data_IF_117325464815
#
_entry.id   IF_117325464815
#
_cell.length_a   1.000
_cell.length_b   1.000
_cell.length_c   1.000
_cell.angle_alpha   90.00
_cell.angle_beta   90.00
_cell.angle_gamma   90.00
#
_symmetry.space_group_name_H-M   'P 1'
#
loop_
_entity.id
_entity.type
_entity.pdbx_description
1 polymer ?
#
# COMPACT_ATOMS: atom_id res chain seq x y z
N UNK A 1 39.78 -40.27 60.60
CA UNK A 1 39.37 -39.41 60.00
C UNK A 1 39.76 -38.61 59.32
N UNK A 2 39.59 -38.54 57.81
CA UNK A 2 40.33 -38.32 56.95
C UNK A 2 39.42 -37.31 56.21
N UNK A 3 39.99 -36.40 56.10
CA UNK A 3 38.98 -35.13 55.50
C UNK A 3 39.27 -34.81 53.67
N UNK A 4 38.61 -35.05 53.06
CA UNK A 4 38.82 -34.87 52.05
C UNK A 4 38.64 -33.39 50.96
N UNK A 5 39.51 -33.52 50.11
CA UNK A 5 39.97 -31.92 50.11
C UNK A 5 38.67 -31.37 48.82
N UNK A 6 37.99 -30.34 49.01
CA UNK A 6 37.37 -29.84 48.10
C UNK A 6 38.22 -29.09 47.10
N UNK A 7 38.12 -30.02 45.59
CA UNK A 7 38.36 -28.99 44.56
C UNK A 7 37.43 -27.79 43.91
N UNK A 8 38.34 -26.32 44.09
CA UNK A 8 37.75 -25.92 43.87
C UNK A 8 37.89 -25.39 42.42
N UNK A 9 36.64 -25.80 41.42
CA UNK A 9 36.99 -25.31 40.11
C UNK A 9 37.04 -23.93 39.80
N UNK A 10 38.15 -23.27 39.31
CA UNK A 10 38.41 -21.89 38.70
C UNK A 10 37.41 -21.78 37.91
N UNK A 11 37.28 -20.74 37.90
CA UNK A 11 36.02 -20.04 36.68
C UNK A 11 36.90 -19.45 35.28
N UNK A 12 36.84 -20.42 34.42
CA UNK A 12 37.53 -19.86 33.58
C UNK A 12 37.86 -18.60 33.23
N UNK A 13 38.62 -18.27 33.32
CA UNK A 13 38.41 -16.12 33.02
C UNK A 13 38.38 -16.22 31.71
N UNK A 14 37.48 -16.10 31.06
CA UNK A 14 37.23 -15.06 29.88
C UNK A 14 37.84 -13.91 29.65
N UNK A 15 38.75 -13.64 28.86
CA UNK A 15 40.16 -13.09 28.63
C UNK A 15 38.65 -11.71 28.19
N UNK A 16 39.48 -10.09 28.87
CA UNK A 16 38.63 -8.87 28.81
C UNK A 16 38.56 -9.24 27.06
N UNK A 17 39.59 -9.25 26.52
CA UNK A 17 40.10 -9.29 25.30
C UNK A 17 38.91 -10.05 23.96
N UNK A 18 38.61 -11.21 24.43
CA UNK A 18 37.35 -12.32 23.97
C UNK A 18 35.66 -11.52 23.94
N UNK A 19 35.75 -11.54 25.25
CA UNK A 19 34.67 -10.36 25.93
C UNK A 19 34.18 -9.36 24.88
N UNK A 20 35.21 -8.09 24.36
CA UNK A 20 35.38 -7.03 23.60
C UNK A 20 35.30 -7.79 22.37
N UNK A 21 35.65 -8.66 21.70
CA UNK A 21 35.51 -9.33 20.30
C UNK A 21 34.21 -10.08 20.39
N UNK A 22 33.44 -10.51 20.99
CA UNK A 22 32.54 -11.10 20.78
C UNK A 22 31.18 -9.71 21.09
N UNK A 23 31.57 -8.64 21.53
CA UNK A 23 30.86 -7.37 21.48
C UNK A 23 31.12 -6.98 20.35
N UNK A 24 32.12 -6.62 19.59
CA UNK A 24 32.31 -6.12 18.38
C UNK A 24 31.69 -6.46 17.87
N UNK A 25 32.22 -7.86 17.58
CA UNK A 25 31.39 -8.93 15.92
C UNK A 25 29.48 -8.92 16.40
N UNK A 26 29.06 -8.78 17.64
CA UNK A 26 27.73 -8.72 17.59
C UNK A 26 27.12 -7.16 17.67
N UNK A 27 27.87 -6.37 17.29
CA UNK A 27 27.69 -4.88 17.25
C UNK A 27 27.85 -4.60 15.74
N UNK A 28 28.69 -5.26 15.31
CA UNK A 28 28.73 -5.34 13.47
C UNK A 28 27.67 -6.02 12.46
N UNK A 29 27.60 -7.01 13.07
CA UNK A 29 26.16 -7.88 12.76
C UNK A 29 25.11 -7.21 13.03
N UNK A 30 24.78 -6.64 14.08
CA UNK A 30 23.63 -6.19 14.25
C UNK A 30 23.86 -4.70 13.34
N UNK A 31 24.78 -3.33 13.31
CA UNK A 31 24.51 -3.01 12.33
C UNK A 31 24.33 -3.60 10.81
N UNK A 32 24.82 -3.87 10.16
CA UNK A 32 24.57 -4.86 8.84
C UNK A 32 23.12 -5.38 9.21
N UNK A 33 22.68 -6.15 10.02
CA UNK A 33 21.04 -6.49 9.95
C UNK A 33 20.38 -5.37 9.61
N UNK A 34 20.36 -4.43 10.41
CA UNK A 34 19.69 -2.90 10.59
C UNK A 34 20.03 -2.19 9.00
N UNK A 35 21.15 -2.19 8.26
CA UNK A 35 21.57 -1.66 7.34
C UNK A 35 20.74 -2.32 6.13
N UNK A 36 20.81 -3.83 6.12
CA UNK A 36 19.78 -4.51 5.28
C UNK A 36 18.69 -4.10 5.63
N UNK A 37 18.20 -4.67 7.01
CA UNK A 37 16.78 -4.30 6.96
C UNK A 37 15.96 -2.15 6.55
N UNK A 38 16.99 -1.87 5.94
CA UNK A 38 16.48 -0.26 5.84
C UNK A 38 16.66 0.15 3.99
N UNK A 39 17.44 -1.16 3.78
CA UNK A 39 17.45 -1.60 2.18
C UNK A 39 16.64 -2.19 1.49
N UNK A 40 16.32 -3.16 2.15
CA UNK A 40 15.34 -4.61 1.73
C UNK A 40 13.84 -3.89 2.90
N UNK A 41 12.93 -2.74 1.64
CA UNK A 41 11.18 -2.78 2.15
C UNK A 41 10.52 -3.86 1.93
N UNK A 42 10.43 -4.57 2.23
CA UNK A 42 9.35 -5.62 2.46
C UNK A 42 7.99 -5.58 2.16
N UNK A 43 7.65 -5.92 1.19
CA UNK A 43 5.65 -5.22 0.89
C UNK A 43 5.40 -5.66 2.06
N UNK A 44 4.41 -4.74 2.36
CA UNK A 44 3.46 -4.89 3.65
C UNK A 44 2.48 -6.30 3.00
N UNK A 45 2.72 -7.23 4.18
CA UNK A 45 1.98 -8.51 3.91
C UNK A 45 0.38 -8.22 5.02
N UNK A 46 0.27 -7.08 5.90
CA UNK A 46 -0.81 -6.89 5.71
C UNK A 46 -0.85 -5.43 6.58
N UNK A 47 -2.06 -4.86 5.77
CA UNK A 47 -2.24 -3.45 6.16
C UNK A 47 -3.86 -3.12 6.71
N UNK A 48 -3.84 -2.08 7.14
CA UNK A 48 -5.25 -1.55 7.92
C UNK A 48 -5.32 -0.68 6.93
N UNK A 49 -6.87 -0.73 6.94
CA UNK A 49 -7.44 0.60 5.80
C UNK A 49 -8.86 1.29 6.96
N UNK A 50 -8.42 2.59 7.13
CA UNK A 50 -8.85 3.27 8.24
C UNK A 50 -10.10 4.05 7.14
N UNK A 51 -10.10 3.97 6.02
CA UNK A 51 -11.08 4.57 5.20
C UNK A 51 -12.70 4.17 4.10
N UNK A 52 -12.87 4.61 3.95
CA UNK A 52 -14.58 4.50 3.72
C UNK A 52 -14.57 4.10 1.88
N UNK A 53 -13.43 4.23 1.57
CA UNK A 53 -13.34 4.28 0.44
C UNK A 53 -13.46 2.75 -0.19
N UNK A 54 -13.02 1.65 0.75
CA UNK A 54 -13.49 0.18 0.85
C UNK A 54 -13.56 -0.06 2.44
N UNK A 55 -13.91 -0.78 2.62
CA UNK A 55 -14.14 -1.67 3.65
C UNK A 55 -13.25 -1.37 4.32
N UNK A 56 -13.65 -1.17 6.57
CA UNK A 56 -12.39 -0.72 6.95
C UNK A 56 -12.19 -1.80 7.63
N UNK A 57 -10.74 -2.29 8.12
CA UNK A 57 -10.43 -3.41 8.81
C UNK A 57 -8.94 -3.80 8.05
N UNK A 58 -8.50 -5.16 8.18
CA UNK A 58 -7.11 -5.83 7.77
C UNK A 58 -7.52 -6.07 6.80
N UNK A 59 -6.26 -6.07 5.64
CA UNK A 59 -5.91 -6.97 4.47
C UNK A 59 -4.79 -7.68 4.53
N UNK A 60 -4.85 -8.55 3.77
CA UNK A 60 -3.33 -9.28 3.30
C UNK A 60 -3.54 -9.14 2.41
N UNK A 61 -2.52 -8.64 1.73
CA UNK A 61 -1.28 -7.96 0.21
C UNK A 61 -0.49 -9.37 0.02
N UNK A 62 -1.12 -9.33 -1.63
CA UNK A 62 -0.26 -10.29 -1.96
C UNK A 62 0.65 -9.72 -2.78
N UNK A 63 1.90 -9.67 -3.06
CA UNK A 63 2.72 -9.33 -4.37
C UNK A 63 1.85 -9.29 -5.47
N UNK A 64 2.08 -8.56 -6.38
CA UNK A 64 1.94 -8.08 -7.84
C UNK A 64 3.25 -7.97 -8.36
N UNK A 65 3.55 -8.81 -9.49
CA UNK A 65 4.83 -8.97 -10.21
C UNK A 65 4.12 -7.87 -11.67
N UNK A 66 5.27 -7.19 -12.58
CA UNK A 66 5.03 -7.52 -13.25
C UNK A 66 4.56 -7.98 -14.36
N UNK A 67 5.29 -8.88 -14.50
CA UNK A 67 4.80 -10.36 -15.37
C UNK A 67 3.53 -10.93 -15.22
N UNK A 68 2.54 -10.41 -13.81
CA UNK A 68 1.26 -11.31 -13.54
C UNK A 68 0.40 -10.89 -14.72
N UNK A 69 -0.78 -11.40 -14.61
CA UNK A 69 -1.91 -10.71 -15.67
C UNK A 69 -2.23 -9.77 -14.81
N UNK A 70 -2.76 -8.63 -15.35
CA UNK A 70 -3.72 -7.70 -14.85
C UNK A 70 -4.73 -7.57 -14.36
N UNK A 71 -4.70 -7.52 -13.01
CA UNK A 71 -5.79 -7.65 -11.73
C UNK A 71 -7.06 -7.52 -12.24
N UNK A 72 -8.28 -8.73 -12.27
CA UNK A 72 -9.64 -8.49 -13.03
C UNK A 72 -10.33 -7.14 -12.10
N UNK A 73 -11.47 -6.81 -12.32
CA UNK A 73 -12.21 -6.27 -12.64
C UNK A 73 -13.08 -6.73 -10.69
N UNK A 74 -13.40 -5.86 -9.87
CA UNK A 74 -13.14 -6.29 -8.21
C UNK A 74 -12.37 -6.08 -7.50
N UNK A 75 -11.14 -6.56 -8.31
CA UNK A 75 -9.85 -6.77 -6.65
C UNK A 75 -9.76 -5.35 -6.44
N UNK A 76 -9.25 -5.73 -4.83
CA UNK A 76 -8.75 -4.79 -4.38
C UNK A 76 -6.90 -4.49 -4.52
N UNK A 77 -6.57 -3.43 -5.00
CA UNK A 77 -5.40 -3.13 -5.43
C UNK A 77 -4.32 -2.22 -4.54
N UNK A 78 -3.12 -2.69 -4.19
CA UNK A 78 -2.66 -1.40 -3.62
C UNK A 78 -1.34 -0.62 -4.27
N UNK A 79 -1.82 0.36 -4.76
CA UNK A 79 -1.28 1.38 -6.05
C UNK A 79 -0.43 2.53 -5.48
N UNK A 80 0.78 3.08 -5.65
CA UNK A 80 1.41 4.65 -5.35
C UNK A 80 0.31 5.46 -6.44
N UNK A 81 -0.01 6.48 -5.68
CA UNK A 81 -0.66 7.42 -6.69
C UNK A 81 0.34 8.33 -7.82
N UNK A 82 -0.19 8.44 -8.81
CA UNK A 82 0.33 9.09 -9.54
C UNK A 82 1.18 10.64 -8.75
N UNK A 83 2.63 11.09 -9.75
CA UNK A 83 3.07 12.23 -8.53
C UNK A 83 2.46 13.30 -8.31
N UNK A 84 1.55 14.14 -8.87
CA UNK A 84 0.86 15.00 -8.95
C UNK A 84 -0.71 14.63 -7.64
N UNK A 85 -1.08 13.68 -8.15
CA UNK A 85 -2.39 13.41 -7.31
C UNK A 85 -1.54 13.50 -5.78
N UNK A 86 -0.83 12.09 -5.64
CA UNK A 86 0.20 12.57 -4.71
C UNK A 86 0.64 13.37 -3.98
N UNK A 87 1.01 14.49 -4.65
CA UNK A 87 1.12 15.69 -3.93
C UNK A 87 -0.31 16.43 -3.49
N UNK A 88 -0.99 16.60 -4.43
CA UNK A 88 -2.54 16.98 -4.03
C UNK A 88 -2.99 16.38 -2.81
N UNK A 89 -2.60 14.96 -2.61
CA UNK A 89 -3.25 14.55 -1.58
C UNK A 89 -2.94 14.66 -0.65
N UNK A 90 -1.59 15.35 -0.29
CA UNK A 90 -0.40 14.80 0.86
C UNK A 90 -1.07 16.20 1.23
N UNK A 91 -0.76 17.52 0.38
CA UNK A 91 -1.12 18.86 1.04
C UNK A 91 -2.69 19.04 1.22
N UNK A 92 -3.60 18.34 0.80
CA UNK A 92 -4.91 18.50 1.34
C UNK A 92 -5.05 17.42 2.39
N UNK A 93 -4.33 16.51 2.73
CA UNK A 93 -4.88 15.52 4.16
C UNK A 93 -5.90 14.94 4.08
N UNK A 94 -5.53 13.87 2.16
CA UNK A 94 -6.24 12.71 1.94
C UNK A 94 -6.01 11.91 1.91
N UNK A 95 -4.39 11.73 1.80
CA UNK A 95 -3.25 10.45 2.17
C UNK A 95 -1.85 11.66 2.27
N UNK A 96 -1.38 10.60 3.07
CA UNK A 96 0.52 10.88 3.58
C UNK A 96 1.14 10.81 2.12
N UNK A 97 2.27 11.25 1.99
CA UNK A 97 3.07 10.99 1.12
C UNK A 97 3.99 9.91 1.21
N UNK A 98 3.36 9.02 -0.33
CA UNK A 98 4.45 8.02 -0.10
C UNK A 98 3.63 6.44 0.71
N UNK A 99 2.47 6.75 0.98
CA UNK A 99 1.27 6.02 1.46
C UNK A 99 0.39 5.50 0.19
N UNK A 100 0.48 4.09 -0.06
CA UNK A 100 0.00 3.91 -1.41
C UNK A 100 -1.74 3.65 -1.06
N UNK A 101 -2.59 3.89 -1.72
CA UNK A 101 -3.78 3.64 -2.26
C UNK A 101 -4.76 2.56 -2.26
N UNK A 102 -5.35 2.28 -1.33
CA UNK A 102 -6.14 0.90 -1.22
C UNK A 102 -7.56 1.18 -2.51
N UNK A 103 -7.66 0.30 -3.53
CA UNK A 103 -8.76 1.10 -4.34
C UNK A 103 -9.62 -0.03 -5.12
N UNK A 104 -10.64 -0.50 -4.99
CA UNK A 104 -11.19 -1.31 -6.19
C UNK A 104 -10.61 -0.65 -7.47
N UNK A 105 -10.65 -2.00 -8.60
CA UNK A 105 -10.49 -1.92 -9.87
C UNK A 105 -12.05 -1.93 -10.34
N UNK A 106 -12.38 -0.84 -10.93
CA UNK A 106 -13.43 -1.02 -11.64
C UNK A 106 -13.06 -1.13 -13.46
N UNK A 107 -12.44 -0.76 -13.89
CA UNK A 107 -12.40 -0.98 -15.18
C UNK A 107 -11.11 -1.21 -15.39
N UNK A 108 -11.03 -2.48 -16.67
CA UNK A 108 -9.66 -2.93 -17.31
C UNK A 108 -9.65 -3.04 -18.54
N UNK A 109 -8.79 -2.89 -19.54
CA UNK A 109 -8.49 -2.60 -20.95
C UNK A 109 -9.33 -4.14 -21.22
N UNK A 110 -10.29 -3.85 -22.87
CA UNK A 110 -10.66 -2.80 -23.43
C UNK A 110 -11.41 -2.02 -23.21
N UNK A 111 -12.38 -2.05 -21.94
CA UNK A 111 -13.10 -1.55 -21.57
C UNK A 111 -13.04 0.16 -21.82
N UNK A 112 -14.44 0.93 -21.93
CA UNK A 112 -14.62 2.21 -22.50
C UNK A 112 -15.12 2.71 -21.13
N UNK A 113 -14.10 3.90 -20.65
CA UNK A 113 -14.54 4.56 -19.07
C UNK A 113 -14.41 6.11 -19.77
N UNK A 114 -15.39 6.86 -19.86
CA UNK A 114 -15.83 8.29 -20.35
C UNK A 114 -16.39 8.77 -18.67
N UNK A 115 -15.57 10.07 -18.88
CA UNK A 115 -16.30 11.32 -17.14
C UNK A 115 -16.53 12.06 -18.26
N UNK A 116 -17.61 12.51 -17.85
CA UNK A 116 -18.44 13.75 -18.58
C UNK A 116 -19.01 14.67 -17.65
N UNK A 117 -18.60 15.53 -17.82
CA UNK A 117 -19.30 16.54 -16.53
C UNK A 117 -18.71 16.19 -15.30
N UNK A 118 -20.09 15.75 -14.72
CA UNK A 118 -20.26 14.94 -12.93
C UNK A 118 -20.24 13.42 -13.16
N UNK A 119 -20.45 12.70 -14.31
CA UNK A 119 -20.39 11.60 -14.61
C UNK A 119 -19.50 10.54 -15.02
N UNK A 120 -19.52 9.74 -14.58
CA UNK A 120 -18.30 8.44 -14.55
C UNK A 120 -19.55 7.56 -15.11
N UNK A 121 -18.77 6.78 -16.58
CA UNK A 121 -19.23 5.69 -17.29
C UNK A 121 -18.37 4.66 -17.15
N UNK A 122 -19.00 3.28 -17.29
CA UNK A 122 -18.04 2.47 -18.06
C UNK A 122 -18.43 1.71 -19.11
N UNK A 123 -18.33 1.66 -19.77
CA UNK A 123 -18.83 0.92 -21.14
C UNK A 123 -20.40 1.27 -21.34
N UNK A 124 -20.24 2.52 -21.28
CA UNK A 124 -21.88 3.66 -21.16
C UNK A 124 -22.69 3.38 -19.78
N UNK A 125 -22.20 2.40 -19.00
CA UNK A 125 -23.05 2.43 -18.23
C UNK A 125 -22.66 3.44 -17.36
N UNK A 126 -23.32 4.61 -16.03
CA UNK A 126 -23.12 5.63 -15.31
C UNK A 126 -22.48 4.30 -14.23
N UNK A 127 -21.40 4.60 -13.49
CA UNK A 127 -21.47 4.09 -12.06
C UNK A 127 -20.88 5.24 -10.87
N UNK A 128 -20.66 5.82 -11.25
CA UNK A 128 -20.30 7.21 -10.29
C UNK A 128 -20.68 7.93 -10.64
N UNK A 129 -20.71 9.48 -9.89
CA UNK A 129 -20.02 10.91 -9.56
C UNK A 129 -19.05 11.41 -9.45
N UNK A 130 -18.49 12.42 -10.06
CA UNK A 130 -17.66 13.74 -9.75
C UNK A 130 -17.95 14.52 -8.91
N UNK A 131 -17.48 14.70 -7.36
CA UNK A 131 -17.81 16.30 -6.82
C UNK A 131 -16.74 16.94 -7.35
N UNK A 132 -17.36 17.75 -7.70
CA UNK A 132 -16.24 19.51 -7.87
C UNK A 132 -15.51 20.10 -6.95
N UNK A 133 -16.05 19.99 -5.83
CA UNK A 133 -15.33 19.92 -4.39
C UNK A 133 -15.32 19.17 -3.59
N UNK A 134 -14.26 19.15 -2.73
CA UNK A 134 -13.94 18.50 -1.40
C UNK A 134 -14.74 18.89 -0.24
N UNK A 135 -14.75 18.13 0.85
CA UNK A 135 -15.68 18.20 1.92
C UNK A 135 -15.09 19.82 2.64
N UNK A 136 -13.75 20.84 2.15
CA UNK A 136 -13.23 21.89 2.49
C UNK A 136 -14.21 22.76 1.69
N UNK A 137 -14.61 22.85 0.65
CA UNK A 137 -14.98 23.64 -0.61
C UNK A 137 -13.93 23.92 -1.56
N UNK A 138 -12.80 22.81 -1.74
CA UNK A 138 -11.31 23.32 -2.17
C UNK A 138 -11.76 22.33 -3.87
N UNK A 139 -11.70 23.15 -4.97
CA UNK A 139 -12.00 22.63 -6.05
C UNK A 139 -11.28 21.60 -6.38
N UNK A 140 -11.51 19.99 -6.66
CA UNK A 140 -10.90 18.87 -7.32
C UNK A 140 -10.58 19.19 -8.79
N UNK A 141 -9.62 18.28 -9.07
CA UNK A 141 -9.20 17.82 -10.34
C UNK A 141 -10.41 17.49 -10.92
N UNK A 142 -10.00 17.10 -12.35
CA UNK A 142 -11.42 15.90 -12.72
C UNK A 142 -10.47 15.25 -14.28
N UNK A 143 -10.09 13.96 -14.57
CA UNK A 143 -10.17 13.27 -15.71
C UNK A 143 -11.32 13.09 -16.67
N UNK A 144 -11.00 14.37 -17.37
CA UNK A 144 -12.21 14.71 -18.11
C UNK A 144 -12.10 14.32 -19.90
N UNK A 145 -12.56 12.92 -19.96
CA UNK A 145 -11.70 12.29 -20.95
C UNK A 145 -12.63 11.03 -21.02
N UNK A 146 -12.79 10.35 -22.75
CA UNK A 146 -14.13 9.67 -23.10
C UNK A 146 -13.52 8.72 -23.88
N UNK A 147 -12.54 7.27 -23.49
CA UNK A 147 -11.74 6.64 -24.57
C UNK A 147 -11.74 5.17 -23.97
N UNK A 148 -11.58 4.21 -24.46
CA UNK A 148 -11.03 2.67 -24.36
C UNK A 148 -9.80 2.51 -23.59
N UNK A 149 -9.94 1.96 -22.30
CA UNK A 149 -8.60 1.51 -21.67
C UNK A 149 -7.31 1.40 -22.59
N UNK A 150 -5.93 1.50 -22.77
CA UNK A 150 -4.81 0.92 -23.10
C UNK A 150 -4.48 -0.55 -22.25
N UNK A 151 -3.81 -1.08 -23.31
CA UNK A 151 -3.58 -2.90 -22.00
C UNK A 151 -2.40 -1.84 -21.30
N UNK A 152 -2.71 -2.78 -20.32
CA UNK A 152 -1.76 -1.84 -18.92
C UNK A 152 -2.34 -1.10 -18.11
N UNK A 153 -3.31 -0.41 -18.69
CA UNK A 153 -4.44 0.73 -17.63
C UNK A 153 -5.20 -0.27 -16.50
N UNK A 154 -5.23 0.39 -15.51
CA UNK A 154 -6.35 0.25 -14.74
C UNK A 154 -7.26 1.45 -14.59
N UNK A 155 -8.35 1.39 -14.29
CA UNK A 155 -9.43 2.44 -13.88
C UNK A 155 -10.02 2.06 -12.29
N UNK A 156 -9.45 2.86 -11.27
CA UNK A 156 -9.93 2.48 -9.94
C UNK A 156 -10.96 3.23 -9.43
N UNK A 157 -11.78 2.99 -8.80
CA UNK A 157 -13.07 3.59 -8.51
C UNK A 157 -13.73 2.82 -7.26
N UNK A 158 -13.77 4.01 -6.12
CA UNK A 158 -14.55 3.33 -4.69
C UNK A 158 -16.40 3.94 -5.15
N UNK A 159 -17.05 2.45 -5.39
CA UNK A 159 -18.48 2.97 -5.77
C UNK A 159 -19.50 2.89 -4.72
N UNK A 160 -18.75 2.95 -3.17
CA UNK A 160 -19.25 3.06 -1.93
C UNK A 160 -18.83 4.28 -0.96
N UNK A 161 -18.47 5.05 -1.67
CA UNK A 161 -17.87 6.19 -0.60
C UNK A 161 -17.87 7.32 -2.37
N UNK A 162 -19.10 8.17 -2.37
CA UNK A 162 -18.68 9.62 -3.07
C UNK A 162 -17.56 9.89 -3.21
N UNK A 163 -17.13 10.35 -2.08
CA UNK A 163 -15.92 11.27 -1.47
C UNK A 163 -14.86 10.61 -1.91
N UNK A 164 -14.46 9.55 -2.06
CA UNK A 164 -13.16 9.03 -2.41
C UNK A 164 -12.59 9.70 -3.54
N UNK A 165 -11.31 10.13 -2.78
CA UNK A 165 -10.39 10.46 -4.22
C UNK A 165 -9.68 9.18 -4.88
N UNK A 166 -9.94 9.04 -6.48
CA UNK A 166 -9.83 8.36 -7.05
C UNK A 166 -9.61 8.15 -8.28
N UNK A 167 -9.58 7.45 -9.38
CA UNK A 167 -9.42 7.75 -10.64
C UNK A 167 -10.46 8.18 -11.59
N UNK A 168 -11.19 8.93 -10.98
CA UNK A 168 -12.01 9.84 -11.77
C UNK A 168 -11.57 11.37 -11.53
N UNK A 169 -10.27 11.61 -10.75
CA UNK A 169 -9.83 12.72 -10.20
C UNK A 169 -8.34 12.73 -10.97
N UNK A 170 -7.54 11.71 -11.01
CA UNK A 170 -6.46 11.30 -11.40
C UNK A 170 -6.02 10.75 -13.10
N UNK A 171 -7.65 10.04 -13.24
CA UNK A 171 -7.16 9.06 -14.64
C UNK A 171 -6.80 7.44 -14.37
N UNK A 172 -6.75 6.66 -15.09
CA UNK A 172 -6.36 5.51 -15.14
C UNK A 172 -4.50 5.39 -14.54
N UNK A 173 -4.21 4.57 -13.75
CA UNK A 173 -3.03 3.84 -13.17
C UNK A 173 -2.69 2.61 -14.36
N UNK A 174 -0.78 2.98 -14.06
CA UNK A 174 -0.79 1.56 -14.75
C UNK A 174 -0.69 0.00 -14.32
N UNK A 175 -0.67 -0.80 -14.49
CA UNK A 175 -0.81 -2.43 -13.74
C UNK A 175 0.60 -2.50 -13.54
N UNK A 176 1.91 -2.23 -13.94
CA UNK A 176 2.75 -2.00 -13.38
C UNK A 176 3.09 -1.54 -12.03
N UNK A 177 2.23 -0.19 -12.02
CA UNK A 177 2.76 0.24 -10.53
C UNK A 177 1.65 -0.64 -9.64
N UNK A 178 0.94 -1.62 -9.54
CA UNK A 178 0.43 -2.07 -8.41
C UNK A 178 1.44 -2.90 -7.84
N UNK A 179 1.63 -2.21 -6.69
CA UNK A 179 2.28 -3.28 -5.53
C UNK A 179 2.01 -4.51 -4.75
N UNK A 180 0.48 -4.53 -5.06
CA UNK A 180 0.08 -6.19 -4.61
C UNK A 180 -1.17 -5.97 -4.68
N UNK A 181 -2.34 -7.41 -4.76
CA UNK A 181 -3.69 -7.73 -4.16
C UNK A 181 -3.93 -7.32 -2.79
N UNK A 182 -4.86 -7.23 -2.64
CA UNK A 182 -5.34 -7.28 -1.54
C UNK A 182 -6.65 -7.91 -0.80
N UNK A 183 -6.86 -8.83 0.18
CA UNK A 183 -7.49 -9.70 0.33
C UNK A 183 -8.32 -9.39 2.01
N UNK A 184 -9.75 -9.32 1.95
CA UNK A 184 -10.09 -8.69 3.39
C UNK A 184 -9.38 -9.80 4.70
N UNK A 185 -9.08 -10.07 5.90
CA UNK A 185 -9.05 -10.73 6.86
C UNK A 185 -9.83 -10.80 8.02
N UNK A 186 -10.01 -9.10 8.53
CA UNK A 186 -10.99 -8.77 9.27
C UNK A 186 -11.42 -7.65 8.84
N UNK A 187 -12.78 -7.60 8.95
CA UNK A 187 -13.22 -5.66 8.50
C UNK A 187 -14.07 -5.92 9.80
N UNK A 188 -13.93 -4.39 10.11
CA UNK A 188 -15.12 -3.49 11.34
C UNK A 188 -16.59 -3.49 10.92
N UNK A 189 -16.89 -3.97 11.30
CA UNK A 189 -18.79 -4.22 11.16
C UNK A 189 -19.13 -2.46 11.61
N UNK A 190 -19.20 -1.88 10.83
CA UNK A 190 -19.77 -0.74 11.08
C UNK A 190 -21.52 -0.49 11.43
N UNK A 191 -22.18 -0.36 12.84
CA UNK A 191 -22.98 0.00 13.23
C UNK A 191 -23.90 1.24 12.71
#
# INVERSE_FOLDING_TARGET
>A
MTALPWSRSAPCACSRRCIRLVVATLAVVGFAALAWASFVSPLPRFIYNPSDSVAVGWYRVDPHTRDSAAPPVGSLVLVPLPADAAALAARRGYLPLGIPLLKPVAAVAPQRVCVVGHSVRIDGVPVATILPVDHLGRRLPSWQHCRRLRPGELFLLSTTNPASFDSRYFGPVATSSVVGIAHPVWLETRR
#
